data_IF_766288206038
#
_entry.id   IF_766288206038
#
_cell.length_a   1.000
_cell.length_b   1.000
_cell.length_c   1.000
_cell.angle_alpha   90.00
_cell.angle_beta   90.00
_cell.angle_gamma   90.00
#
_symmetry.space_group_name_H-M   'P 1'
#
loop_
_entity.id
_entity.type
_entity.pdbx_description
1 polymer ?
#
# COMPACT_ATOMS: atom_id res chain seq x y z
N UNK A 1 -13.00 7.22 -7.95
CA UNK A 1 -11.86 8.07 -7.51
C UNK A 1 -11.31 8.60 -8.28
N UNK A 2 -10.48 9.63 -8.39
CA UNK A 2 -9.50 10.45 -9.16
C UNK A 2 -8.20 10.08 -8.61
N UNK A 3 -7.22 10.22 -9.52
CA UNK A 3 -5.79 9.94 -9.10
C UNK A 3 -5.07 10.49 -9.95
N UNK A 4 -4.62 11.79 -9.52
CA UNK A 4 -3.86 13.00 -10.46
C UNK A 4 -2.13 12.55 -10.59
N UNK A 5 -1.87 12.15 -9.61
CA UNK A 5 -0.41 11.54 -9.08
C UNK A 5 0.53 10.70 -9.36
N UNK A 6 -0.42 9.53 -9.66
CA UNK A 6 0.69 8.13 -10.21
C UNK A 6 1.09 8.27 -11.69
N UNK A 7 0.58 9.20 -12.58
CA UNK A 7 1.19 9.72 -13.71
C UNK A 7 2.90 10.14 -13.42
N UNK A 8 3.21 10.35 -12.21
CA UNK A 8 4.33 10.73 -12.09
C UNK A 8 5.23 9.28 -11.48
N UNK A 9 4.63 8.73 -11.12
CA UNK A 9 5.23 7.32 -10.52
C UNK A 9 5.59 6.61 -11.63
N UNK A 10 7.08 6.20 -12.03
CA UNK A 10 7.77 5.50 -13.03
C UNK A 10 7.31 3.44 -12.68
N UNK A 11 6.92 2.66 -13.74
CA UNK A 11 6.40 1.81 -13.92
C UNK A 11 7.54 0.66 -13.54
N UNK A 12 8.85 1.03 -14.17
CA UNK A 12 9.83 -0.01 -14.33
C UNK A 12 10.32 0.21 -12.99
N UNK A 13 11.04 -1.13 -12.58
CA UNK A 13 11.16 -1.43 -11.08
C UNK A 13 12.36 -0.54 -10.61
N UNK A 14 13.56 -0.43 -11.73
CA UNK A 14 14.71 0.42 -10.98
C UNK A 14 14.69 1.59 -11.40
N UNK A 15 13.62 2.25 -12.28
CA UNK A 15 13.23 3.56 -12.33
C UNK A 15 12.12 4.20 -11.24
N UNK A 16 11.70 3.39 -10.65
CA UNK A 16 10.81 3.83 -9.68
C UNK A 16 11.77 3.69 -8.10
N UNK A 17 12.88 2.71 -7.94
CA UNK A 17 13.80 2.28 -6.89
C UNK A 17 14.48 3.80 -6.90
N UNK A 18 15.00 4.12 -7.82
CA UNK A 18 15.92 5.52 -8.60
C UNK A 18 14.57 6.89 -7.78
N UNK A 19 13.39 6.66 -8.02
CA UNK A 19 12.63 7.96 -8.12
C UNK A 19 11.91 7.97 -6.85
N UNK A 20 11.85 7.03 -5.80
CA UNK A 20 11.78 6.31 -4.28
C UNK A 20 12.63 7.60 -3.74
N UNK A 21 14.15 6.94 -3.94
CA UNK A 21 15.87 7.46 -3.35
C UNK A 21 15.07 9.37 -3.17
N UNK A 22 15.19 9.62 -4.96
CA UNK A 22 15.05 11.41 -5.45
C UNK A 22 14.12 11.85 -4.27
N UNK A 23 12.59 11.33 -4.15
CA UNK A 23 11.74 11.78 -3.24
C UNK A 23 11.99 11.67 -1.89
N UNK A 24 12.80 10.88 -1.28
CA UNK A 24 13.58 10.95 0.06
C UNK A 24 14.42 12.01 0.17
N UNK A 25 15.71 11.61 -0.45
CA UNK A 25 16.58 13.11 -0.53
C UNK A 25 15.95 13.87 -0.05
N UNK A 26 14.84 14.74 -0.63
CA UNK A 26 14.22 15.60 -1.08
C UNK A 26 13.52 16.33 0.18
N UNK A 27 12.98 14.97 0.90
CA UNK A 27 12.21 15.38 2.51
C UNK A 27 13.46 15.67 3.17
N UNK A 28 14.91 14.63 2.88
CA UNK A 28 15.95 15.55 4.31
C UNK A 28 16.45 16.54 3.91
N UNK A 29 16.63 16.92 2.62
CA UNK A 29 16.90 18.69 2.02
C UNK A 29 16.40 19.43 2.52
N UNK A 30 14.47 19.17 2.03
CA UNK A 30 13.39 20.01 2.63
C UNK A 30 12.44 19.28 3.08
N UNK A 31 12.38 19.62 4.39
CA UNK A 31 11.35 18.52 5.56
C UNK A 31 9.77 18.52 5.67
N UNK A 32 9.78 20.38 4.84
CA UNK A 32 8.81 20.41 5.09
C UNK A 32 8.01 19.74 3.47
N UNK A 33 8.59 19.36 2.46
CA UNK A 33 8.22 18.44 1.38
C UNK A 33 7.42 16.86 1.76
N UNK A 34 7.68 16.39 2.82
CA UNK A 34 7.30 15.62 3.61
C UNK A 34 5.49 15.90 3.53
N UNK A 35 5.14 17.04 3.92
CA UNK A 35 3.59 17.50 4.05
C UNK A 35 2.64 17.40 2.47
N UNK A 36 3.78 17.57 1.62
CA UNK A 36 3.29 17.74 0.24
C UNK A 36 2.98 16.65 -0.10
N UNK A 37 3.63 15.14 -0.20
CA UNK A 37 4.15 14.15 -0.60
C UNK A 37 3.04 13.61 0.41
N UNK A 38 2.62 13.69 1.63
CA UNK A 38 1.61 13.11 2.49
C UNK A 38 -0.05 13.52 1.70
N UNK A 39 0.28 15.11 1.56
CA UNK A 39 -1.18 15.24 0.78
C UNK A 39 -1.62 14.86 -0.50
N UNK A 40 -0.18 14.36 -0.95
CA UNK A 40 -0.55 13.82 -2.49
C UNK A 40 -0.95 12.03 -2.36
N UNK A 41 -0.45 11.33 -1.19
CA UNK A 41 -1.11 10.42 -1.13
C UNK A 41 -2.06 9.96 -0.58
N UNK A 42 -2.35 10.73 0.48
CA UNK A 42 -4.00 11.23 0.42
C UNK A 42 -4.91 11.47 -0.43
N UNK A 43 -4.87 12.12 -1.04
CA UNK A 43 -5.67 12.51 -2.22
C UNK A 43 -5.70 11.31 -3.38
N UNK A 44 -4.35 10.25 -3.50
CA UNK A 44 -4.39 9.39 -4.67
C UNK A 44 -3.91 8.34 -3.91
N UNK A 45 -4.39 7.27 -3.99
CA UNK A 45 -3.96 5.86 -3.22
C UNK A 45 -2.77 5.22 -4.24
N UNK A 46 -3.36 5.24 -5.48
CA UNK A 46 -1.99 4.65 -6.77
C UNK A 46 -0.58 4.98 -6.27
N UNK A 47 -0.64 6.61 -6.27
CA UNK A 47 0.37 7.15 -6.09
C UNK A 47 1.02 6.95 -4.72
N UNK A 48 0.27 6.67 -3.74
CA UNK A 48 0.72 5.96 -2.22
C UNK A 48 1.28 4.76 -2.19
N UNK A 49 0.50 3.54 -2.73
CA UNK A 49 0.98 2.54 -2.55
C UNK A 49 1.97 1.85 -4.06
N UNK A 50 1.83 2.39 -5.20
CA UNK A 50 3.09 2.50 -6.28
C UNK A 50 4.19 3.48 -5.83
N UNK A 51 4.38 3.94 -5.05
CA UNK A 51 5.37 5.43 -5.14
C UNK A 51 6.16 4.94 -3.78
N UNK A 52 5.51 4.01 -2.76
CA UNK A 52 6.05 4.23 -1.55
C UNK A 52 5.82 2.55 -0.82
N UNK A 53 4.56 1.45 -1.22
CA UNK A 53 4.59 0.39 -0.91
C UNK A 53 5.70 -0.64 -1.53
N UNK A 54 6.02 -1.03 -0.32
CA UNK A 54 6.24 -2.75 -0.98
C UNK A 54 5.55 -4.16 -0.59
N UNK A 55 5.48 -5.01 -1.40
CA UNK A 55 4.99 -6.69 -1.24
C UNK A 55 6.34 -7.38 -0.84
N UNK A 56 5.83 -8.92 -0.34
CA UNK A 56 6.41 -9.93 -0.32
C UNK A 56 6.17 -10.90 -0.78
N UNK A 57 7.29 -11.21 -1.91
CA UNK A 57 7.66 -12.48 -2.85
C UNK A 57 8.14 -13.46 -2.06
N UNK A 58 7.03 -14.44 -1.58
CA UNK A 58 7.98 -15.80 -1.02
C UNK A 58 8.70 -16.81 -1.87
N UNK A 59 8.98 -16.70 -3.02
CA UNK A 59 9.64 -17.78 -4.04
C UNK A 59 10.89 -17.58 -3.82
N UNK A 60 11.97 -18.90 -3.69
CA UNK A 60 12.77 -19.07 -3.77
C UNK A 60 13.50 -18.19 -4.71
N UNK A 61 14.80 -17.62 -4.09
CA UNK A 61 15.99 -16.97 -5.33
C UNK A 61 15.43 -15.43 -5.35
N UNK A 62 14.46 -14.55 -4.85
CA UNK A 62 14.05 -13.40 -5.00
C UNK A 62 14.02 -12.81 -3.74
N UNK A 63 14.47 -11.15 -4.01
CA UNK A 63 14.67 -10.43 -2.98
C UNK A 63 13.41 -10.33 -2.13
N UNK A 64 13.02 -11.33 -1.39
CA UNK A 64 11.78 -11.26 -0.83
C UNK A 64 10.72 -9.70 -0.36
N UNK A 65 11.20 -9.04 -0.31
CA UNK A 65 11.07 -7.26 -0.56
C UNK A 65 11.22 -6.82 -2.18
N UNK A 66 9.45 -6.67 -2.73
CA UNK A 66 9.56 -6.28 -3.89
C UNK A 66 8.75 -4.47 -4.04
N UNK A 67 9.35 -3.56 -4.49
CA UNK A 67 8.22 -2.48 -5.12
C UNK A 67 7.06 -2.85 -5.38
N UNK A 68 5.48 -2.45 -4.60
CA UNK A 68 4.72 -2.59 -5.20
C UNK A 68 4.12 -1.76 -6.25
N UNK A 69 4.40 -1.90 -7.50
CA UNK A 69 4.08 -1.26 -8.54
C UNK A 69 2.92 -1.96 -9.30
N UNK A 70 2.02 -1.25 -9.45
CA UNK A 70 0.23 -1.50 -9.44
C UNK A 70 0.67 -1.63 -10.78
N UNK A 71 0.02 -2.63 -11.22
CA UNK A 71 -0.37 -3.00 -13.16
C UNK A 71 -2.02 -2.08 -13.32
N UNK A 72 -2.24 -1.97 -14.44
CA UNK A 72 -3.33 -0.83 -15.14
C UNK A 72 -4.45 -1.77 -14.52
N UNK A 73 -4.28 -3.21 -14.60
CA UNK A 73 -5.69 -3.75 -14.23
C UNK A 73 -5.58 -3.23 -12.40
N UNK A 74 -5.12 -3.38 -11.81
CA UNK A 74 -4.31 -3.07 -10.58
C UNK A 74 -5.19 -1.75 -10.13
N UNK A 75 -4.64 -0.93 -11.19
CA UNK A 75 -5.80 0.77 -10.92
C UNK A 75 -7.11 0.94 -11.01
N UNK A 76 -7.56 -0.29 -11.89
CA UNK A 76 -9.08 -0.14 -11.72
C UNK A 76 -9.47 -1.05 -10.73
N UNK A 77 -9.05 -2.26 -10.00
CA UNK A 77 -9.26 -3.23 -9.41
C UNK A 77 -9.13 -2.44 -7.87
N UNK A 78 -8.21 -1.90 -7.52
CA UNK A 78 -8.21 -0.98 -6.12
C UNK A 78 -9.21 0.45 -5.96
N UNK A 79 -9.31 0.97 -7.04
CA UNK A 79 -10.74 1.99 -7.17
C UNK A 79 -11.63 1.42 -7.05
N UNK A 80 -12.27 0.43 -7.43
CA UNK A 80 -13.57 -0.30 -7.47
C UNK A 80 -13.68 -0.80 -5.93
N UNK A 81 -12.62 -1.13 -5.29
CA UNK A 81 -12.41 -1.58 -4.07
C UNK A 81 -13.03 -0.21 -3.25
N UNK A 82 -12.22 0.42 -3.75
CA UNK A 82 -12.50 2.03 -2.92
C UNK A 82 -13.37 2.77 -2.78
N UNK A 83 -14.17 2.66 -3.96
CA UNK A 83 -15.19 3.25 -4.04
C UNK A 83 -16.76 2.27 -3.84
N UNK A 84 -16.75 0.42 -3.95
CA UNK A 84 -17.56 -0.09 -2.87
C UNK A 84 -17.55 0.28 -1.41
N UNK A 85 -16.75 0.91 -0.83
CA UNK A 85 -16.49 0.45 0.31
C UNK A 85 -17.83 1.60 1.52
N UNK A 86 -18.53 1.00 2.15
CA UNK A 86 -20.19 1.71 2.47
C UNK A 86 -21.11 1.99 1.46
N UNK A 87 -21.22 1.51 0.34
CA UNK A 87 -22.21 1.66 -0.84
C UNK A 87 -22.37 0.11 -1.26
N UNK A 88 -21.61 -0.84 -1.57
CA UNK A 88 -22.44 -2.19 -1.88
C UNK A 88 -20.99 -3.02 -1.90
N UNK A 89 -21.69 -4.40 -1.85
CA UNK A 89 -20.63 -5.71 -1.88
C UNK A 89 -20.10 -5.70 -3.03
N UNK A 90 -18.69 -5.54 -2.93
CA UNK A 90 -18.00 -6.37 -4.36
C UNK A 90 -17.22 -7.55 -4.20
N UNK A 91 -17.37 -8.56 -5.09
CA UNK A 91 -17.07 -10.13 -5.38
C UNK A 91 -15.43 -9.54 -6.37
N UNK A 92 -14.35 -9.71 -5.99
CA UNK A 92 -13.32 -10.24 -6.54
C UNK A 92 -13.05 -11.24 -7.28
N UNK A 93 -13.13 -12.38 -8.29
CA UNK A 93 -12.30 -12.96 -8.93
C UNK A 93 -10.75 -12.82 -8.79
N UNK A 94 -10.60 -13.88 -7.94
CA UNK A 94 -8.79 -13.75 -7.85
C UNK A 94 -8.56 -14.74 -8.61
N UNK A 95 -7.62 -14.20 -9.78
CA UNK A 95 -5.94 -15.44 -10.36
C UNK A 95 -5.27 -15.56 -9.36
N UNK A 96 -4.64 -16.17 -9.34
CA UNK A 96 -3.16 -16.44 -8.35
C UNK A 96 -2.25 -15.66 -8.93
N UNK A 97 -1.32 -15.23 -7.71
CA UNK A 97 -0.41 -14.27 -7.92
C UNK A 97 -1.00 -13.26 -8.45
N UNK A 98 -1.98 -12.58 -8.78
CA UNK A 98 -2.29 -11.23 -8.96
C UNK A 98 -2.16 -10.21 -7.50
N UNK A 99 -2.37 -10.35 -6.35
CA UNK A 99 -1.88 -9.49 -5.13
C UNK A 99 -3.12 -9.02 -4.60
N UNK A 100 -4.28 -9.76 -5.15
CA UNK A 100 -5.74 -9.07 -4.91
C UNK A 100 -6.06 -9.13 -3.45
N UNK A 101 -5.51 -10.06 -2.46
CA UNK A 101 -5.32 -9.68 -1.36
C UNK A 101 -4.50 -8.43 -0.61
N UNK A 102 -3.27 -8.62 -1.06
CA UNK A 102 -2.76 -7.05 -0.84
C UNK A 102 -3.34 -5.59 -1.47
N UNK A 103 -4.44 -5.84 -2.54
CA UNK A 103 -5.39 -4.41 -2.92
C UNK A 103 -6.34 -4.61 -1.81
N UNK A 104 -6.71 -5.56 -1.32
CA UNK A 104 -8.17 -4.74 -0.43
C UNK A 104 -7.32 -4.87 0.88
N UNK A 105 -5.94 -4.93 1.59
CA UNK A 105 -5.68 -4.77 2.76
C UNK A 105 -4.94 -3.63 2.67
N UNK A 106 -3.88 -3.40 1.55
CA UNK A 106 -4.04 -1.64 1.18
C UNK A 106 -4.85 -0.64 1.45
N UNK A 107 -6.20 -1.32 0.53
CA UNK A 107 -7.44 0.04 0.45
C UNK A 107 -7.60 0.25 1.88
N UNK A 108 -7.65 -0.15 2.49
CA UNK A 108 -8.29 -0.42 4.36
C UNK A 108 -7.40 0.44 4.89
N UNK A 109 -5.38 0.14 4.62
CA UNK A 109 -4.88 0.69 5.58
C UNK A 109 -4.35 1.93 4.85
N UNK A 110 -4.58 2.75 3.29
CA UNK A 110 -5.08 3.80 3.19
C UNK A 110 -5.76 4.57 3.57
N UNK A 111 -7.08 4.14 3.64
CA UNK A 111 -8.40 4.79 4.69
C UNK A 111 -8.05 4.73 6.06
N UNK A 112 -7.70 3.98 6.88
CA UNK A 112 -6.98 4.45 8.04
C UNK A 112 -5.64 4.96 7.84
N UNK A 113 -5.03 5.15 7.45
CA UNK A 113 -3.82 6.48 7.49
C UNK A 113 -4.40 7.58 7.37
N UNK A 114 -4.85 7.70 5.91
CA UNK A 114 -5.42 8.99 5.77
C UNK A 114 -6.64 10.16 5.77
N UNK A 115 -7.56 8.79 6.93
CA UNK A 115 -9.21 9.35 6.88
C UNK A 115 -9.24 8.56 8.31
N UNK A 116 -9.95 9.90 9.22
CA UNK A 116 -10.41 9.56 10.50
C UNK A 116 -11.40 8.98 11.12
N UNK A 117 -11.68 8.39 11.78
CA UNK A 117 -12.69 7.79 12.74
C UNK A 117 -13.28 6.59 11.80
N UNK A 118 -12.66 5.97 11.21
CA UNK A 118 -13.37 4.51 10.21
C UNK A 118 -13.03 3.38 11.20
N UNK A 119 -13.65 2.33 11.09
CA UNK A 119 -13.52 0.87 10.91
C UNK A 119 -13.64 -0.12 10.11
N UNK A 120 -13.20 -1.47 9.85
CA UNK A 120 -12.67 -1.97 9.20
C UNK A 120 -12.60 -3.56 9.82
N UNK A 121 -13.58 -4.34 9.30
CA UNK A 121 -13.42 -5.92 9.50
C UNK A 121 -12.42 -6.82 8.36
N UNK A 122 -11.48 -7.29 8.88
CA UNK A 122 -10.39 -7.89 8.29
C UNK A 122 -10.34 -9.11 8.44
N UNK A 123 -11.45 -10.23 7.09
CA UNK A 123 -11.71 -11.60 7.97
C UNK A 123 -11.52 -12.40 6.83
N UNK A 124 -10.99 -13.75 7.30
CA UNK A 124 -10.47 -15.11 6.37
C UNK A 124 -10.87 -16.37 7.24
N UNK A 125 -10.94 -17.22 5.95
CA UNK A 125 -11.66 -18.34 6.18
C UNK A 125 -10.95 -18.95 7.61
N UNK A 126 -9.73 -18.99 7.75
CA UNK A 126 -8.87 -19.56 9.21
C UNK A 126 -8.29 -18.21 9.67
N UNK A 127 -8.48 -18.18 11.42
CA UNK A 127 -8.03 -17.46 12.22
C UNK A 127 -6.46 -16.67 12.32
N UNK A 128 -5.47 -18.22 11.33
CA UNK A 128 -4.23 -17.99 11.19
C UNK A 128 -4.16 -17.06 10.17
N UNK A 129 -4.32 -17.15 9.04
CA UNK A 129 -4.59 -16.21 8.12
C UNK A 129 -5.33 -15.02 8.36
N UNK A 130 -5.89 -14.55 9.28
CA UNK A 130 -6.68 -13.19 9.99
C UNK A 130 -4.61 -12.46 10.26
N UNK A 131 -4.65 -13.01 11.68
CA UNK A 131 -3.83 -12.39 12.29
C UNK A 131 -2.94 -13.46 13.06
N UNK A 132 -1.42 -13.14 12.42
CA UNK A 132 -0.29 -14.08 12.23
C UNK A 132 1.00 -13.51 11.94
N UNK A 133 2.00 -12.84 12.92
CA UNK A 133 2.94 -12.24 13.11
C UNK A 133 4.27 -12.67 12.22
N UNK A 134 4.04 -14.26 12.25
CA UNK A 134 4.97 -15.45 12.02
C UNK A 134 4.68 -15.99 10.18
N UNK A 135 3.43 -15.65 10.00
CA UNK A 135 3.36 -15.96 8.47
C UNK A 135 2.62 -14.88 7.67
N UNK A 136 3.35 -14.50 6.61
CA UNK A 136 3.09 -13.84 5.73
C UNK A 136 1.78 -14.25 4.34
N UNK A 137 0.96 -15.10 4.77
CA UNK A 137 0.08 -15.18 4.15
C UNK A 137 -1.37 -14.30 5.11
N UNK A 138 -0.68 -14.22 6.33
CA UNK A 138 -1.70 -13.17 7.28
C UNK A 138 -2.09 -11.96 6.56
N UNK A 139 -3.26 -10.95 6.93
CA UNK A 139 -3.65 -10.07 6.68
C UNK A 139 -3.38 -9.02 7.21
N UNK A 140 -3.07 -9.31 8.56
CA UNK A 140 -2.48 -8.14 9.55
C UNK A 140 -0.97 -7.95 9.50
N UNK A 141 0.00 -9.10 9.02
CA UNK A 141 1.19 -9.18 8.72
C UNK A 141 1.64 -8.43 7.19
N UNK A 142 0.53 -8.72 6.28
CA UNK A 142 0.74 -7.69 5.62
C UNK A 142 0.79 -6.09 5.89
N UNK A 143 -0.10 -5.34 6.64
CA UNK A 143 -0.28 -4.48 7.40
C UNK A 143 1.14 -4.31 7.85
N UNK A 144 1.73 -4.70 8.51
CA UNK A 144 2.62 -4.63 9.53
C UNK A 144 3.97 -4.30 8.09
N UNK A 145 3.78 -5.23 7.69
CA UNK A 145 5.03 -5.56 6.49
C UNK A 145 5.09 -3.82 5.91
N UNK A 146 4.25 -4.05 5.34
CA UNK A 146 3.63 -2.75 4.87
C UNK A 146 4.10 -1.28 5.11
N UNK A 147 4.20 -1.21 6.56
CA UNK A 147 3.81 -0.26 7.54
C UNK A 147 5.82 -0.29 7.78
N UNK A 148 6.41 -1.47 8.09
CA UNK A 148 7.74 -1.09 8.11
C UNK A 148 8.71 -0.94 6.88
N UNK A 149 7.94 -1.08 6.29
CA UNK A 149 8.28 -0.69 4.59
C UNK A 149 7.87 0.62 4.09
N UNK A 150 7.43 1.63 5.00
CA UNK A 150 6.75 2.98 4.39
C UNK A 150 8.32 3.81 4.88
N UNK A 151 8.75 4.80 4.46
CA UNK A 151 9.51 6.07 4.88
C UNK A 151 9.13 6.54 6.45
N UNK A 152 9.90 6.33 6.92
CA UNK A 152 9.69 6.62 8.48
C UNK A 152 9.10 8.42 8.55
N UNK A 153 9.15 9.46 7.48
CA UNK A 153 8.16 10.54 7.54
C UNK A 153 6.92 10.68 6.94
N UNK A 154 6.69 9.43 6.45
CA UNK A 154 5.48 9.10 6.15
C UNK A 154 4.40 8.33 6.93
N UNK A 155 5.05 7.92 8.27
CA UNK A 155 4.68 7.37 9.17
C UNK A 155 3.64 8.53 10.00
N UNK A 156 2.59 7.77 10.69
CA UNK A 156 2.14 9.23 11.98
C UNK A 156 3.57 9.34 12.68
N UNK A 157 3.60 10.19 13.49
CA UNK A 157 4.47 10.63 14.81
C UNK A 157 4.37 9.63 15.71
N UNK A 158 5.31 9.31 15.73
CA UNK A 158 5.18 8.04 17.28
C UNK A 158 4.57 6.28 17.16
N UNK A 159 4.28 6.35 16.07
CA UNK A 159 3.90 5.24 15.31
C UNK A 159 5.27 4.06 16.18
N UNK A 160 4.75 2.94 16.78
CA UNK A 160 5.51 2.11 16.87
C UNK A 160 4.57 0.95 16.42
N UNK A 161 5.79 0.15 15.67
CA UNK A 161 5.44 -1.60 14.78
C UNK A 161 5.27 -2.03 15.59
N UNK A 162 4.54 -3.17 15.52
CA UNK A 162 4.41 -4.20 16.48
C UNK A 162 5.08 -5.45 16.59
#
# INVERSE_FOLDING_TARGET
>A
MKTPFIKYVPTEICANLKWRAKVHRRVMDDPSYASTVWDACAADPLFYISGFGFTYDPRPGTFGRRPFILWPIQHWGLREILDSIGKYDLLIDKSRDMGASWMCVLAYEWRWHFHREQSFLLGSRDATYVDNAANPKSLFWKIDFFHRSLPPWLMPHGFKYS
#
